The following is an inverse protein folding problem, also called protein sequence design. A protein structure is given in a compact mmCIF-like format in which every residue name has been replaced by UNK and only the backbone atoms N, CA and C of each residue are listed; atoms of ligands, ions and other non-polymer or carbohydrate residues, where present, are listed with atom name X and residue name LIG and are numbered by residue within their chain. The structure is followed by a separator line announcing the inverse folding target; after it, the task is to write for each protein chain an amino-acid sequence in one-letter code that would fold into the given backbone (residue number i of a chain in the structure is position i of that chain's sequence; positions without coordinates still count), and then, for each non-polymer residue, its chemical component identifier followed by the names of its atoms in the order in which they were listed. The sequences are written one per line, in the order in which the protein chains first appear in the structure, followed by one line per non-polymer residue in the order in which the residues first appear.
data_IF_854317114394
#
_entry.id   IF_854317114394
#
_cell.length_a   1.000
_cell.length_b   1.000
_cell.length_c   1.000
_cell.angle_alpha   90.00
_cell.angle_beta   90.00
_cell.angle_gamma   90.00
#
_symmetry.space_group_name_H-M   'P 1'
#
loop_
_entity.id
_entity.type
_entity.pdbx_description
1 polymer ?
#
# COMPACT_ATOMS: atom_id res chain seq x y z
N UNK A 1 -4.24 8.07 -24.63
CA UNK A 1 -4.31 7.22 -24.08
C UNK A 1 -2.75 6.76 -23.53
N UNK A 2 -2.60 6.94 -22.12
CA UNK A 2 -1.25 6.15 -21.75
C UNK A 2 -1.76 4.80 -21.25
N UNK A 3 -0.29 4.47 -21.61
CA UNK A 3 -0.52 2.96 -20.98
C UNK A 3 -0.61 2.66 -19.18
N UNK A 4 -0.48 3.62 -18.90
CA UNK A 4 -0.69 3.97 -17.07
C UNK A 4 -2.39 4.57 -17.18
N UNK A 5 -2.83 4.72 -17.95
CA UNK A 5 -4.20 4.90 -17.60
C UNK A 5 -4.99 3.67 -17.44
N UNK A 6 -6.49 3.98 -16.98
CA UNK A 6 -7.41 2.63 -16.22
C UNK A 6 -8.54 3.41 -17.31
N UNK A 7 -9.32 2.33 -17.34
CA UNK A 7 -11.18 2.79 -17.70
C UNK A 7 -11.63 2.64 -16.21
N UNK A 8 -12.28 3.74 -16.20
CA UNK A 8 -13.13 4.18 -14.61
C UNK A 8 -14.03 2.98 -14.71
N UNK A 9 -14.06 2.28 -13.94
CA UNK A 9 -15.41 1.05 -13.71
C UNK A 9 -16.64 1.67 -12.46
N UNK A 10 -16.16 2.35 -11.66
CA UNK A 10 -17.17 3.02 -10.80
C UNK A 10 -16.33 3.76 -9.65
N UNK A 11 -16.67 4.84 -8.81
CA UNK A 11 -16.74 5.94 -7.89
C UNK A 11 -16.62 5.42 -6.85
N UNK A 12 -16.94 3.93 -6.18
CA UNK A 12 -16.86 4.21 -4.59
C UNK A 12 -15.68 4.49 -3.77
N UNK A 13 -14.72 4.63 -4.34
CA UNK A 13 -12.94 5.36 -3.92
C UNK A 13 -12.92 6.86 -4.49
N UNK A 14 -13.79 7.24 -5.11
CA UNK A 14 -13.81 8.20 -6.07
C UNK A 14 -13.46 9.67 -4.66
N UNK A 15 -12.15 10.77 -4.62
CA UNK A 15 -11.75 11.38 -3.68
C UNK A 15 -11.03 10.75 -2.45
N UNK A 16 -11.31 9.15 -2.59
CA UNK A 16 -10.10 8.86 -1.27
C UNK A 16 -8.32 8.62 -1.85
N UNK A 17 -7.99 9.13 -0.83
CA UNK A 17 -6.25 8.67 -0.44
C UNK A 17 -5.76 7.53 0.03
N UNK A 18 -6.11 6.26 -0.48
CA UNK A 18 -5.35 4.93 -0.01
C UNK A 18 -4.27 4.52 0.20
N UNK A 19 -3.44 4.46 1.69
CA UNK A 19 -2.20 3.80 1.28
C UNK A 19 -1.87 2.21 1.03
N UNK A 20 -1.37 1.88 -0.07
CA UNK A 20 -1.62 0.27 -0.19
C UNK A 20 0.00 -0.20 0.40
N UNK A 21 -0.21 -1.49 1.73
CA UNK A 21 1.15 -1.63 1.78
C UNK A 21 1.48 -3.13 1.09
N UNK A 22 2.51 -3.86 0.98
CA UNK A 22 2.99 -4.88 -0.11
C UNK A 22 3.82 -5.37 0.25
N UNK A 23 3.79 -6.33 1.35
CA UNK A 23 4.27 -7.35 1.87
C UNK A 23 5.14 -8.64 1.31
N UNK A 24 6.34 -9.11 1.61
CA UNK A 24 6.81 -10.22 0.95
C UNK A 24 6.17 -11.39 0.65
N UNK A 25 5.01 -11.92 -0.04
CA UNK A 25 4.67 -12.83 0.07
C UNK A 25 4.30 -12.94 -1.65
N UNK A 26 4.19 -14.47 -2.42
CA UNK A 26 4.56 -14.75 -3.77
C UNK A 26 2.94 -13.56 -4.40
N UNK A 27 2.14 -13.89 -3.59
CA UNK A 27 1.15 -12.89 -3.69
C UNK A 27 1.47 -11.57 -4.49
N UNK A 28 1.98 -11.35 -3.79
CA UNK A 28 2.70 -9.59 -4.04
C UNK A 28 2.99 -9.22 -5.97
N UNK A 29 2.84 -10.28 -6.49
CA UNK A 29 2.84 -10.13 -7.52
C UNK A 29 1.46 -9.25 -7.96
N UNK A 30 0.44 -10.04 -7.39
CA UNK A 30 -1.22 -9.63 -7.71
C UNK A 30 -0.85 -7.68 -7.31
N UNK A 31 0.07 -7.31 -6.81
CA UNK A 31 -0.23 -5.68 -6.39
C UNK A 31 -0.22 -5.24 -7.22
N UNK A 32 0.27 -5.11 -8.42
CA UNK A 32 0.53 -4.36 -9.99
C UNK A 32 -1.76 -4.63 -10.32
N UNK A 33 -2.03 -5.86 -10.27
CA UNK A 33 -3.58 -5.79 -10.69
C UNK A 33 -4.33 -5.18 -9.99
N UNK A 34 -4.07 -4.65 -8.41
CA UNK A 34 -4.92 -5.15 -7.23
C UNK A 34 -5.20 -2.97 -7.36
N UNK A 35 -3.74 -2.43 -7.46
CA UNK A 35 -3.14 -1.08 -8.00
C UNK A 35 -3.95 -0.08 -8.96
N UNK A 36 -4.00 -0.97 -9.81
CA UNK A 36 -5.22 -0.95 -11.24
C UNK A 36 -6.33 -0.90 -10.88
N UNK A 37 -7.04 -2.07 -10.24
CA UNK A 37 -8.68 -2.00 -9.65
C UNK A 37 -8.84 -0.86 -8.99
N UNK A 38 -8.15 -0.43 -7.59
CA UNK A 38 -8.47 0.34 -7.20
C UNK A 38 -8.86 1.91 -8.00
N UNK A 39 -7.55 2.23 -8.68
CA UNK A 39 -7.55 3.41 -9.41
C UNK A 39 -8.88 3.44 -10.28
N UNK A 40 -8.74 2.11 -11.22
CA UNK A 40 -10.45 2.02 -11.85
C UNK A 40 -11.84 2.24 -10.84
N UNK A 41 -11.38 2.74 -9.49
CA UNK A 41 -12.58 2.77 -8.78
C UNK A 41 -12.73 4.18 -8.02
N UNK A 42 -11.65 5.02 -8.82
CA UNK A 42 -11.40 6.47 -8.51
C UNK A 42 -10.49 6.75 -7.04
N UNK A 43 -9.45 5.76 -6.60
CA UNK A 43 -8.91 5.62 -5.45
C UNK A 43 -7.38 6.81 -5.82
N UNK A 44 -7.08 7.42 -5.21
CA UNK A 44 -5.62 8.07 -5.28
C UNK A 44 -4.96 7.14 -4.33
N UNK A 45 -3.31 6.91 -4.80
CA UNK A 45 -2.44 5.63 -4.13
C UNK A 45 -1.45 6.27 -3.42
N UNK A 46 -1.10 6.42 -2.47
CA UNK A 46 0.54 5.30 -1.89
C UNK A 46 0.83 4.72 -1.52
N UNK A 47 2.17 3.95 -2.15
CA UNK A 47 2.62 2.01 -1.30
C UNK A 47 3.13 2.56 -0.94
N UNK A 48 3.82 1.19 -0.07
CA UNK A 48 4.91 1.48 0.98
C UNK A 48 5.13 -0.23 0.74
N UNK A 49 6.09 -0.50 0.28
CA UNK A 49 6.68 -1.67 -0.39
C UNK A 49 8.08 -2.27 0.99
N UNK A 50 7.71 -3.77 1.66
CA UNK A 50 8.80 -3.98 2.37
C UNK A 50 9.95 -3.98 1.92
N UNK A 51 11.27 -4.76 2.09
CA UNK A 51 12.39 -5.14 1.43
C UNK A 51 11.94 -6.61 0.80
N UNK A 52 11.62 -7.13 1.46
CA UNK A 52 10.72 -8.71 1.46
C UNK A 52 10.30 -8.62 -0.20
N UNK A 53 9.30 -7.78 -0.18
CA UNK A 53 8.23 -7.52 -1.22
C UNK A 53 9.03 -6.86 -2.68
N UNK A 54 9.93 -6.29 -2.58
CA UNK A 54 10.63 -5.89 -3.26
C UNK A 54 11.62 -6.65 -4.13
N UNK A 55 12.08 -7.95 -3.30
CA UNK A 55 12.81 -8.81 -4.00
C UNK A 55 11.78 -9.60 -5.03
N UNK A 56 10.27 -9.98 -4.45
CA UNK A 56 9.43 -10.53 -5.71
C UNK A 56 8.98 -9.39 -7.08
N UNK A 57 8.57 -8.31 -6.68
CA UNK A 57 8.28 -7.43 -7.38
C UNK A 57 8.81 -6.10 -7.32
N UNK A 58 9.06 -5.43 -8.63
CA UNK A 58 9.98 -4.62 -8.60
C UNK A 58 8.68 -2.97 -8.44
N UNK A 59 9.65 -1.83 -7.21
CA UNK A 59 8.90 -0.94 -7.08
C UNK A 59 8.67 0.15 -8.52
N UNK A 60 9.46 -0.20 -9.02
CA UNK A 60 8.99 0.43 -10.98
C UNK A 60 7.60 -0.25 -11.51
N UNK A 61 7.19 -1.96 -11.41
CA UNK A 61 6.15 -2.26 -12.09
C UNK A 61 4.74 -1.80 -10.78
N UNK A 62 4.92 -1.76 -9.80
CA UNK A 62 4.22 -0.96 -8.78
C UNK A 62 3.86 0.48 -8.94
N UNK A 63 4.76 1.09 -9.32
CA UNK A 63 4.82 2.31 -9.64
C UNK A 63 3.97 2.54 -10.65
N UNK A 64 4.44 1.89 -11.95
CA UNK A 64 3.52 1.77 -13.04
C UNK A 64 2.27 1.41 -12.88
N UNK A 65 1.72 0.72 -11.53
CA UNK A 65 0.64 0.27 -11.96
C UNK A 65 -0.56 1.22 -10.82
N UNK A 66 0.02 2.07 -9.83
CA UNK A 66 -0.68 2.53 -8.75
C UNK A 66 -0.74 4.55 -9.06
N UNK A 67 0.51 5.06 -10.06
CA UNK A 67 0.31 6.14 -10.73
C UNK A 67 0.87 7.09 -9.33
N UNK A 68 1.24 6.64 -8.12
CA UNK A 68 1.06 7.07 -7.04
C UNK A 68 2.75 6.79 -6.39
N UNK A 69 3.18 7.84 -5.60
CA UNK A 69 4.15 7.40 -4.39
C UNK A 69 4.49 6.04 -4.33
N UNK A 70 5.59 5.26 -4.17
CA UNK A 70 6.06 4.33 -3.45
C UNK A 70 7.14 4.07 -2.59
N UNK A 71 7.42 4.12 -1.85
CA UNK A 71 8.27 4.51 -0.53
C UNK A 71 8.20 2.80 -0.35
N UNK A 72 9.72 2.90 -0.71
CA UNK A 72 10.77 1.34 -0.25
C UNK A 72 11.24 0.94 0.67
N UNK A 73 12.03 2.54 1.51
CA UNK A 73 12.47 2.72 2.63
C UNK A 73 12.79 4.27 3.55
N UNK A 74 13.10 4.06 4.53
CA UNK A 74 12.97 5.26 4.85
C UNK A 74 12.97 6.58 4.57
N UNK A 75 12.18 7.50 4.55
CA UNK A 75 12.75 8.63 4.13
C UNK A 75 12.42 10.08 4.67
N UNK A 76 12.48 11.22 5.08
CA UNK A 76 13.03 12.24 5.59
C UNK A 76 11.73 13.02 5.88
N UNK A 77 11.05 12.67 4.57
CA UNK A 77 10.12 13.81 4.44
C UNK A 77 8.50 13.33 5.27
N UNK A 78 9.08 11.98 5.96
CA UNK A 78 7.89 11.22 6.42
C UNK A 78 6.55 10.62 5.82
N UNK A 79 6.31 10.87 4.56
CA UNK A 79 5.25 10.33 3.73
C UNK A 79 4.45 9.49 3.83
N UNK A 80 4.74 8.29 4.83
CA UNK A 80 4.19 7.49 5.31
C UNK A 80 3.44 7.76 6.68
N UNK A 81 3.85 8.83 7.18
CA UNK A 81 3.15 9.51 8.08
C UNK A 81 2.01 10.27 7.90
N UNK A 82 1.56 10.70 6.20
CA UNK A 82 0.19 11.34 5.98
C UNK A 82 -0.75 10.57 6.32
N UNK A 83 -2.14 11.48 6.13
CA UNK A 83 -3.63 11.26 6.62
C UNK A 83 -3.83 10.47 5.14
N UNK A 84 -4.22 8.67 5.26
CA UNK A 84 -4.85 8.18 4.59
C UNK A 84 -6.20 7.62 4.92
N UNK A 85 -7.49 8.22 3.93
CA UNK A 85 -8.39 7.90 4.54
C UNK A 85 -8.44 6.08 4.76
N UNK A 86 -8.04 5.21 4.11
CA UNK A 86 -7.93 3.59 4.68
C UNK A 86 -6.42 3.68 4.49
N UNK A 87 -6.01 2.45 4.86
CA UNK A 87 -5.07 1.37 4.48
C UNK A 87 -5.51 0.25 4.30
N UNK A 88 -5.00 -0.20 3.04
CA UNK A 88 -4.94 -1.59 2.83
C UNK A 88 -3.23 -2.61 2.75
N UNK A 89 -3.11 -3.39 3.77
CA UNK A 89 -1.93 -4.11 3.52
C UNK A 89 -2.62 -5.53 2.85
N UNK A 90 -2.23 -5.56 1.14
CA UNK A 90 -2.06 -6.63 0.71
C UNK A 90 -1.39 -6.82 -0.22
N UNK A 91 -0.82 -8.60 0.04
CA UNK A 91 -0.68 -9.34 0.78
C UNK A 91 -0.17 -8.52 2.48
N UNK A 92 -0.50 -8.77 2.98
CA UNK A 92 -0.23 -9.43 4.59
C UNK A 92 1.00 -10.83 5.01
N UNK A 93 1.97 -10.81 5.01
CA UNK A 93 2.65 -11.92 5.62
C UNK A 93 2.52 -12.24 7.25
N UNK A 94 2.88 -13.09 7.72
CA UNK A 94 2.57 -13.44 8.94
C UNK A 94 3.18 -12.54 9.82
N UNK A 95 4.88 -12.48 9.47
CA UNK A 95 5.42 -11.90 10.43
C UNK A 95 4.97 -9.98 10.02
N UNK A 96 4.44 -9.86 9.68
CA UNK A 96 3.94 -7.94 9.21
C UNK A 96 2.82 -8.14 10.49
N UNK A 97 2.22 -9.42 10.09
CA UNK A 97 0.83 -9.02 11.15
C UNK A 97 1.19 -9.17 12.67
N UNK A 98 2.42 -10.41 12.99
CA UNK A 98 2.50 -10.76 14.13
C UNK A 98 3.49 -9.52 14.48
N UNK A 99 4.45 -8.46 13.83
CA UNK A 99 4.81 -7.23 14.17
C UNK A 99 3.95 -6.13 14.53
N UNK A 100 2.86 -6.00 13.68
CA UNK A 100 2.06 -4.58 13.77
C UNK A 100 1.13 -5.05 15.61
N UNK A 101 0.56 -6.26 15.66
CA UNK A 101 0.21 -6.88 16.87
C UNK A 101 0.97 -5.98 18.12
N UNK A 102 2.00 -6.45 18.15
CA UNK A 102 3.34 -6.90 19.09
C UNK A 102 3.72 -5.27 18.66
N UNK A 103 3.32 -4.10 18.62
CA UNK A 103 3.65 -3.10 18.23
C UNK A 103 5.39 -2.52 17.87
N UNK A 104 6.00 -3.57 16.82
CA UNK A 104 7.26 -3.99 16.35
C UNK A 104 6.98 -2.56 15.50
N UNK A 105 8.15 -1.71 15.34
CA UNK A 105 8.11 -1.24 14.63
C UNK A 105 10.18 -0.91 13.77
N UNK A 106 9.96 -2.37 12.45
CA UNK A 106 10.97 -2.31 11.54
C UNK A 106 11.02 -1.63 10.62
N UNK A 107 10.36 -0.80 10.22
CA UNK A 107 9.88 -0.37 8.50
C UNK A 107 8.77 1.26 8.03
N UNK A 108 9.04 1.49 7.45
CA UNK A 108 7.67 2.69 7.31
C UNK A 108 6.43 2.48 7.28
N UNK A 109 6.48 1.09 6.91
CA UNK A 109 4.65 0.13 6.80
C UNK A 109 4.53 0.20 8.06
N UNK A 110 5.55 -0.08 9.27
CA UNK A 110 4.70 -0.61 10.48
C UNK A 110 4.53 0.64 10.88
N UNK A 111 5.78 1.70 10.76
CA UNK A 111 4.89 3.29 11.07
C UNK A 111 3.73 3.62 10.52
N UNK A 112 3.35 3.19 9.41
CA UNK A 112 2.02 3.69 8.90
C UNK A 112 1.06 3.74 9.17
N UNK A 113 1.00 2.22 9.76
CA UNK A 113 -0.14 1.49 10.55
C UNK A 113 -0.10 1.74 11.84
N UNK A 114 1.14 2.38 12.56
CA UNK A 114 0.63 2.93 14.57
C UNK A 114 0.05 3.81 14.16
N UNK A 115 0.53 5.07 13.19
CA UNK A 115 -0.10 6.27 13.00
C UNK A 115 -1.47 5.91 12.39
N UNK A 116 -1.75 5.34 11.57
CA UNK A 116 -3.60 5.22 11.37
C UNK A 116 -4.24 4.52 12.27
N UNK A 117 -3.18 3.53 13.33
CA UNK A 117 -4.37 2.92 14.37
C UNK A 117 -4.39 4.34 15.48
N UNK A 118 -3.65 5.44 15.88
CA UNK A 118 -3.82 6.31 16.14
C UNK A 118 -4.59 7.18 16.39
N UNK A 119 -5.01 7.67 15.00
CA UNK A 119 -6.07 8.12 14.06
C UNK A 119 -7.43 8.11 14.47
N UNK A 120 -7.63 6.26 14.01
CA UNK A 120 -9.20 6.02 13.79
C UNK A 120 -9.04 5.75 12.40
N UNK A 121 -7.83 5.76 11.72
CA UNK A 121 -7.99 5.64 10.03
C UNK A 121 -8.37 3.47 9.86
N UNK A 122 -9.04 3.16 8.92
CA UNK A 122 -9.45 2.06 8.74
C UNK A 122 -8.34 1.69 7.94
N UNK A 123 -7.67 -0.17 8.82
CA UNK A 123 -6.76 -1.11 8.51
C UNK A 123 -7.51 -2.15 7.97
N UNK A 124 -6.93 -2.37 6.88
CA UNK A 124 -7.59 -3.44 6.23
C UNK A 124 -6.57 -4.56 5.91
N UNK A 125 -5.57 -5.82 6.69
CA UNK A 125 -4.85 -6.80 6.14
C UNK A 125 -5.65 -7.65 5.56
N UNK A 126 -4.75 -8.07 4.22
CA UNK A 126 -5.37 -9.30 3.62
C UNK A 126 -4.31 -10.18 3.72
N UNK A 127 -4.37 -11.69 4.33
CA UNK A 127 -3.20 -12.85 4.54
C UNK A 127 -2.69 -13.45 3.70
N UNK A 128 -1.52 -13.54 3.78
CA UNK A 128 -1.29 -14.73 2.47
C UNK A 128 -0.57 -15.31 3.82
#
# INVERSE_FOLDING_TARGET
MRDTDVEVRGTSLAGKHVLLGVTGGIAAVDSVRLGRELRRHGAKLTTIMTPSAQKIITPLAVKWATQGEVITDWDSDLSALSAFDAILVAPTTRNMMASFVHGLNNGPLLMALSAARGRGSPIMMVPS
#
